data_IF_488023986277
#
_entry.id   IF_488023986277
#
_cell.length_a   1.000
_cell.length_b   1.000
_cell.length_c   1.000
_cell.angle_alpha   90.00
_cell.angle_beta   90.00
_cell.angle_gamma   90.00
#
_symmetry.space_group_name_H-M   'P 1'
#
loop_
_entity.id
_entity.type
_entity.pdbx_description
1 polymer ?
#
# COMPACT_ATOMS: atom_id res chain seq x y z
N UNK A 1 4.84 -18.53 -0.42
CA UNK A 1 4.12 -17.58 -0.87
C UNK A 1 5.09 -16.80 -1.07
N UNK A 2 6.57 -16.81 -0.75
CA UNK A 2 7.54 -15.56 -1.05
C UNK A 2 7.81 -15.72 -2.46
N UNK A 3 7.97 -17.27 -2.94
CA UNK A 3 8.33 -17.39 -4.69
C UNK A 3 7.11 -16.78 -5.81
N UNK A 4 5.84 -17.09 -5.11
CA UNK A 4 5.12 -17.73 -6.57
C UNK A 4 4.43 -15.96 -6.97
N UNK A 5 4.01 -15.11 -5.85
CA UNK A 5 3.44 -13.80 -6.35
C UNK A 5 4.88 -12.91 -7.71
N UNK A 6 6.03 -13.18 -7.73
CA UNK A 6 6.78 -12.73 -8.53
C UNK A 6 7.29 -13.45 -9.54
N UNK A 7 6.70 -14.67 -9.61
CA UNK A 7 6.50 -16.10 -10.62
C UNK A 7 5.38 -15.91 -11.70
N UNK A 8 4.42 -14.91 -11.05
CA UNK A 8 3.21 -14.79 -11.71
C UNK A 8 2.54 -13.80 -11.79
N UNK A 9 3.75 -12.23 -11.56
CA UNK A 9 3.28 -11.19 -11.81
C UNK A 9 2.30 -10.81 -10.63
N UNK A 10 1.64 -11.58 -9.41
CA UNK A 10 0.76 -10.53 -8.84
C UNK A 10 1.22 -9.92 -8.12
N UNK A 11 0.55 -9.14 -7.49
CA UNK A 11 0.74 -7.65 -6.44
C UNK A 11 -0.30 -7.90 -5.54
N UNK A 12 -0.39 -7.02 -4.55
CA UNK A 12 -1.06 -6.68 -3.44
C UNK A 12 -1.25 -5.62 -3.39
N UNK A 13 -2.71 -4.94 -3.46
CA UNK A 13 -2.91 -3.53 -3.79
C UNK A 13 -3.41 -3.40 -2.48
N UNK A 14 -2.63 -2.14 -1.82
CA UNK A 14 -3.07 -1.37 -0.61
C UNK A 14 -3.34 -0.29 -0.90
N UNK A 15 -4.53 -0.21 -0.17
CA UNK A 15 -5.54 1.15 0.18
C UNK A 15 -5.95 1.77 0.81
N UNK A 16 -6.44 2.85 0.98
CA UNK A 16 -6.67 3.66 2.25
C UNK A 16 -7.18 2.53 2.97
N UNK A 17 -8.20 1.39 3.55
CA UNK A 17 -8.12 0.68 4.44
C UNK A 17 -7.35 0.14 5.46
N UNK A 18 -6.15 -0.09 4.96
CA UNK A 18 -4.85 -0.57 5.66
C UNK A 18 -4.76 0.87 7.04
N UNK A 19 -4.90 2.00 6.83
CA UNK A 19 -4.67 3.38 7.48
C UNK A 19 -5.92 3.15 8.77
N UNK A 20 -6.83 2.36 8.97
CA UNK A 20 -7.92 2.36 10.12
C UNK A 20 -7.02 1.26 11.05
N UNK A 21 -7.04 2.03 12.73
CA UNK A 21 -5.97 1.02 13.12
C UNK A 21 -7.38 -0.86 13.24
N UNK A 22 -8.28 -0.23 13.58
CA UNK A 22 -9.38 -1.27 13.21
C UNK A 22 -9.67 -2.87 12.56
N UNK A 23 -8.40 -2.33 11.24
CA UNK A 23 -8.46 -3.23 10.01
C UNK A 23 -7.41 -4.26 10.73
N UNK A 24 -6.87 -4.70 11.80
CA UNK A 24 -5.94 -5.82 12.07
C UNK A 24 -5.81 -6.72 11.09
N UNK A 25 -7.04 -7.40 10.63
CA UNK A 25 -6.61 -8.61 10.21
C UNK A 25 -5.76 -7.94 8.84
N UNK A 26 -6.02 -6.78 8.07
CA UNK A 26 -5.51 -6.25 6.76
C UNK A 26 -3.81 -5.67 7.44
N UNK A 27 -3.97 -5.18 8.41
CA UNK A 27 -2.47 -4.52 8.95
C UNK A 27 -1.69 -5.77 9.22
N UNK A 28 -1.82 -6.98 9.78
CA UNK A 28 -1.22 -8.03 9.72
C UNK A 28 -0.57 -8.75 8.50
N UNK A 29 -1.69 -8.89 7.32
CA UNK A 29 -1.57 -9.28 6.13
C UNK A 29 -0.30 -8.51 5.64
N UNK A 30 -0.53 -6.99 5.94
CA UNK A 30 0.77 -6.01 5.25
C UNK A 30 1.87 -6.38 5.75
N UNK A 31 1.93 -6.70 7.36
CA UNK A 31 3.46 -7.39 7.51
C UNK A 31 3.88 -8.01 6.95
N UNK A 32 3.05 -9.65 6.86
CA UNK A 32 3.70 -10.68 5.89
C UNK A 32 3.73 -10.35 4.38
N UNK A 33 2.97 -9.79 3.62
CA UNK A 33 3.26 -9.37 2.45
C UNK A 33 4.60 -9.35 2.09
N UNK A 34 5.66 -9.30 1.43
CA UNK A 34 6.77 -8.77 0.66
C UNK A 34 6.92 -7.46 0.10
N UNK A 35 7.83 -7.00 0.28
CA UNK A 35 7.57 -5.30 0.34
C UNK A 35 7.32 -4.75 -1.72
N UNK A 36 8.34 -6.16 -2.13
CA UNK A 36 8.31 -6.00 -3.60
C UNK A 36 6.95 -6.44 -4.28
N UNK A 37 6.10 -7.27 -3.56
CA UNK A 37 5.04 -7.32 -4.14
C UNK A 37 3.51 -6.73 -3.27
N UNK A 38 4.19 -5.36 -3.38
CA UNK A 38 2.81 -4.29 -2.79
C UNK A 38 2.78 -3.10 -3.69
N UNK A 39 1.89 -2.97 -4.57
CA UNK A 39 1.23 -1.64 -5.17
C UNK A 39 0.62 -0.92 -4.27
N UNK A 40 0.45 0.26 -4.09
CA UNK A 40 -0.17 1.43 -3.46
C UNK A 40 -1.41 1.70 -4.41
N UNK A 41 -2.28 1.75 -3.97
CA UNK A 41 -3.57 2.57 -4.54
C UNK A 41 -4.76 3.29 -3.64
N UNK A 42 -5.69 3.98 -3.89
CA UNK A 42 -6.18 4.87 -3.29
C UNK A 42 -7.60 4.48 -4.58
N UNK A 43 -8.47 4.28 -3.83
CA UNK A 43 -9.93 4.00 -4.35
C UNK A 43 -10.39 5.47 -4.05
N UNK A 44 -10.35 6.58 -4.76
CA UNK A 44 -10.72 7.36 -4.73
C UNK A 44 -11.78 7.59 -5.85
N UNK A 45 -13.13 8.35 -5.78
CA UNK A 45 -13.18 9.17 -5.06
C UNK A 45 -13.89 8.90 -3.24
N UNK A 46 -13.73 7.27 -3.05
CA UNK A 46 -14.53 6.88 -1.64
C UNK A 46 -13.52 7.01 -0.48
N UNK A 47 -12.81 5.94 0.04
CA UNK A 47 -12.63 5.98 1.31
C UNK A 47 -11.42 6.67 1.92
N UNK A 48 -11.62 7.50 2.78
CA UNK A 48 -10.28 8.65 3.32
C UNK A 48 -9.49 7.97 4.01
N UNK A 49 -8.64 8.12 4.15
CA UNK A 49 -7.49 7.35 5.03
C UNK A 49 -7.58 8.11 6.24
N UNK A 50 -7.61 7.56 7.60
CA UNK A 50 -7.88 7.97 9.13
C UNK A 50 -7.23 8.76 9.77
N UNK A 51 -8.38 9.75 9.95
CA UNK A 51 -7.61 11.13 10.29
C UNK A 51 -7.33 12.02 9.61
N UNK A 52 -7.52 11.63 8.19
CA UNK A 52 -7.78 13.04 7.74
C UNK A 52 -9.37 13.58 7.26
N UNK A 53 -9.00 14.53 7.22
CA UNK A 53 -10.59 15.66 7.14
C UNK A 53 -10.95 15.60 5.61
N UNK A 54 -12.18 15.66 5.22
CA UNK A 54 -12.94 15.46 4.07
C UNK A 54 -13.81 14.40 3.86
N UNK A 55 -15.04 14.79 2.84
CA UNK A 55 -15.55 13.84 2.45
C UNK A 55 -15.45 13.19 1.11
N UNK A 56 -14.08 13.36 -0.04
CA UNK A 56 -13.98 13.13 -1.13
C UNK A 56 -12.24 12.94 -0.74
N UNK A 57 -12.20 11.18 -1.27
CA UNK A 57 -10.21 11.18 -1.02
C UNK A 57 -10.09 11.71 -2.37
N UNK A 58 -8.30 11.89 -2.37
CA UNK A 58 -8.09 12.05 -3.83
C UNK A 58 -6.56 11.49 -3.73
N UNK A 59 -6.04 11.21 -4.78
CA UNK A 59 -4.80 10.64 -5.38
C UNK A 59 -3.66 10.85 -4.48
N UNK A 60 -3.81 12.63 -3.80
CA UNK A 60 -2.66 13.00 -3.01
C UNK A 60 -2.44 12.69 -1.92
N UNK A 61 -3.48 11.08 -1.44
CA UNK A 61 -3.70 10.61 -0.24
C UNK A 61 -3.00 9.58 -0.17
N UNK A 62 -2.33 8.76 -1.00
CA UNK A 62 -1.09 7.93 -1.15
C UNK A 62 -0.29 7.86 -0.44
N UNK A 63 0.47 8.93 -0.14
CA UNK A 63 1.65 9.60 0.95
C UNK A 63 1.39 8.77 2.33
N UNK A 64 -0.08 9.17 2.43
CA UNK A 64 -0.66 8.14 4.07
C UNK A 64 -0.53 7.29 3.92
N UNK A 65 -1.11 6.55 3.00
CA UNK A 65 -0.98 5.02 3.15
C UNK A 65 0.37 4.56 3.39
N UNK A 66 1.67 5.07 2.55
CA UNK A 66 2.98 5.12 1.89
C UNK A 66 3.35 5.27 3.81
N UNK A 67 3.29 6.17 4.54
CA UNK A 67 3.20 6.20 5.67
C UNK A 67 2.98 5.01 6.89
N UNK A 68 1.68 4.48 6.98
CA UNK A 68 1.14 3.31 7.28
C UNK A 68 2.47 1.68 7.03
N UNK A 69 1.94 1.84 5.87
CA UNK A 69 2.98 0.36 5.28
C UNK A 69 4.59 0.36 5.66
N UNK A 70 5.08 1.50 5.97
CA UNK A 70 5.95 1.65 6.28
C UNK A 70 6.64 1.49 8.30
N UNK A 71 5.36 2.34 9.16
CA UNK A 71 5.09 1.71 10.44
C UNK A 71 4.80 -0.11 10.46
N UNK A 72 3.93 -0.12 9.82
CA UNK A 72 3.64 -1.66 10.26
C UNK A 72 4.75 -2.84 9.60
N UNK A 73 5.60 -2.08 8.87
CA UNK A 73 6.63 -2.95 7.96
C UNK A 73 8.26 -2.66 8.98
N UNK A 74 8.26 -1.31 9.75
CA UNK A 74 9.50 -1.33 10.39
C UNK A 74 10.46 -0.51 9.38
N UNK A 75 10.45 -0.09 8.62
CA UNK A 75 11.32 0.70 7.13
C UNK A 75 10.90 2.11 7.19
N UNK A 76 11.78 2.50 6.11
CA UNK A 76 11.69 4.00 5.83
C UNK A 76 10.87 3.92 4.59
N UNK A 77 10.18 5.65 4.80
CA UNK A 77 9.48 5.69 4.24
C UNK A 77 9.45 6.07 2.28
N UNK A 78 10.65 6.41 2.20
CA UNK A 78 11.60 6.26 0.85
C UNK A 78 11.61 5.00 0.34
N UNK A 79 12.11 3.67 1.44
CA UNK A 79 12.44 2.37 0.97
C UNK A 79 10.23 1.85 -0.05
N UNK A 80 9.56 2.57 1.00
CA UNK A 80 8.26 2.23 0.39
C UNK A 80 7.85 2.46 -0.70
N UNK A 81 8.11 3.96 -1.09
CA UNK A 81 7.67 4.95 -1.75
C UNK A 81 8.37 4.42 -3.25
N UNK A 82 9.62 4.33 -2.95
CA UNK A 82 10.33 3.51 -4.53
C UNK A 82 10.14 2.40 -4.51
N UNK A 83 9.90 0.82 -3.98
CA UNK A 83 9.73 0.00 -4.29
C UNK A 83 8.53 -0.19 -4.72
N UNK A 84 7.37 0.20 -4.31
CA UNK A 84 6.02 0.31 -4.45
C UNK A 84 5.88 0.71 -5.84
N UNK A 85 6.56 2.23 -6.74
CA UNK A 85 6.68 2.47 -7.46
C UNK A 85 7.18 1.60 -8.85
N UNK A 86 8.44 1.35 -8.63
CA UNK A 86 9.03 0.02 -8.98
C UNK A 86 8.37 -0.87 -9.18
N UNK A 87 7.15 -2.06 -8.38
CA UNK A 87 6.56 -2.37 -8.65
C UNK A 87 5.56 -2.07 -9.50
N UNK A 88 4.49 -0.42 -9.50
CA UNK A 88 3.38 -0.35 -10.46
C UNK A 88 4.14 -0.08 -12.01
N UNK A 89 5.47 0.41 -11.96
CA UNK A 89 5.94 0.75 -13.50
C UNK A 89 6.21 -1.20 -14.10
N UNK A 90 6.64 -2.06 -13.08
CA UNK A 90 6.63 -3.21 -13.63
C UNK A 90 5.59 -4.18 -14.10
N UNK A 91 4.17 -4.18 -12.71
CA UNK A 91 3.05 -4.23 -13.57
C UNK A 91 2.45 -3.79 -14.51
N UNK A 92 2.02 -2.45 -14.91
CA UNK A 92 1.48 -1.59 -16.10
C UNK A 92 2.63 -1.18 -16.84
N UNK A 93 3.22 -2.06 -17.02
CA UNK A 93 4.61 -1.57 -18.37
C UNK A 93 5.06 -0.24 -18.48
N UNK A 94 5.25 0.56 -17.33
CA UNK A 94 5.44 1.72 -17.47
C UNK A 94 6.92 2.73 -16.61
#
# INVERSE_FOLDING_TARGET
>A
MEGETKRYGIYAGIGDAVTYSESSELRDIVKRVPLEAIVLENDSPYVIPEGIPGKRNTPLNIPYIAKVVADLKGIDIKKVERETTMNAKRLYGI
#
